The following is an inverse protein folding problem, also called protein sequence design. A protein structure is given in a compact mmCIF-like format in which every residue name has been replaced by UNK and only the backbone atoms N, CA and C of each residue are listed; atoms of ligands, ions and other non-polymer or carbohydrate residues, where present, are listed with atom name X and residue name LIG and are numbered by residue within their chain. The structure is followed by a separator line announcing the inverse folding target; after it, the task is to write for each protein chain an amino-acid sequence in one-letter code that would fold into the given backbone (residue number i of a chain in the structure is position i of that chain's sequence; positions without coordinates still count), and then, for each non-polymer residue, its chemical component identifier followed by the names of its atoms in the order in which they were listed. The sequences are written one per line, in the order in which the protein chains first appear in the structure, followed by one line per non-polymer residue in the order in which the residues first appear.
data_IF_157271197132
#
_entry.id   IF_157271197132
#
_cell.length_a   1.000
_cell.length_b   1.000
_cell.length_c   1.000
_cell.angle_alpha   90.00
_cell.angle_beta   90.00
_cell.angle_gamma   90.00
#
_symmetry.space_group_name_H-M   'P 1'
#
loop_
_entity.id
_entity.type
_entity.pdbx_description
1 polymer ?
#
# COMPACT_ATOMS: atom_id res chain seq x y z
N UNK A 1 10.09 1.78 -7.36
CA UNK A 1 9.56 0.94 -6.93
C UNK A 1 10.09 0.27 -5.38
N UNK A 2 9.49 -0.25 -4.60
CA UNK A 2 10.04 -0.47 -3.18
C UNK A 2 9.61 -2.09 -3.33
N UNK A 3 10.94 -2.65 -2.41
CA UNK A 3 10.32 -4.01 -2.16
C UNK A 3 10.79 -4.37 -0.27
N UNK A 4 10.56 -4.86 0.44
CA UNK A 4 10.58 -4.67 1.25
C UNK A 4 10.41 -6.56 1.70
N UNK A 5 11.29 -6.91 2.98
CA UNK A 5 11.45 -7.72 3.22
C UNK A 5 11.88 -7.87 5.01
N UNK A 6 10.99 -8.50 5.68
CA UNK A 6 11.35 -8.97 7.10
C UNK A 6 11.12 -7.23 7.92
N UNK A 7 10.56 -6.83 7.81
CA UNK A 7 10.07 -5.08 8.05
C UNK A 7 9.82 -5.74 9.19
N UNK A 8 9.65 -4.88 10.70
CA UNK A 8 8.60 -4.66 11.76
C UNK A 8 7.45 -3.54 11.40
N UNK A 9 7.69 -2.80 10.88
CA UNK A 9 6.85 -1.27 10.77
C UNK A 9 7.51 -0.78 9.17
N UNK A 10 6.37 -0.64 8.36
CA UNK A 10 6.67 0.21 7.47
C UNK A 10 5.46 1.23 7.07
N UNK A 11 6.08 2.88 7.27
CA UNK A 11 5.08 3.62 7.31
C UNK A 11 5.48 4.53 6.32
N UNK A 12 5.23 5.14 5.13
CA UNK A 12 5.01 6.47 4.42
C UNK A 12 3.70 6.94 3.97
N UNK A 13 4.38 8.01 4.14
CA UNK A 13 3.36 9.48 3.33
C UNK A 13 3.70 9.50 2.27
N UNK A 14 3.07 9.15 1.21
CA UNK A 14 3.69 10.08 -0.10
C UNK A 14 2.41 11.37 -0.95
N UNK A 15 3.25 12.54 -1.26
CA UNK A 15 2.07 12.90 -2.22
C UNK A 15 2.55 13.33 -3.88
N UNK A 16 1.71 13.47 -4.08
CA UNK A 16 2.07 13.88 -6.00
C UNK A 16 2.94 12.66 -6.61
N UNK A 17 2.68 11.81 -6.38
CA UNK A 17 3.40 10.17 -6.86
C UNK A 17 2.47 9.78 -8.29
N UNK A 18 3.63 9.69 -9.54
CA UNK A 18 3.16 8.82 -10.72
C UNK A 18 2.93 7.82 -10.40
N UNK A 19 3.73 7.50 -10.09
CA UNK A 19 3.68 5.80 -10.06
C UNK A 19 4.60 4.97 -8.63
N UNK A 20 3.58 4.05 -8.06
CA UNK A 20 4.07 3.77 -6.88
C UNK A 20 3.90 2.00 -6.50
N UNK A 21 4.75 1.64 -6.55
CA UNK A 21 5.06 0.16 -6.90
C UNK A 21 5.77 -0.65 -5.74
N UNK A 22 5.10 -1.59 -4.67
CA UNK A 22 5.46 -1.82 -4.00
C UNK A 22 5.76 -3.53 -3.58
N UNK A 23 6.32 -4.39 -3.44
CA UNK A 23 6.41 -5.47 -2.38
C UNK A 23 6.86 -6.24 -1.88
N UNK A 24 5.89 -6.20 -0.54
CA UNK A 24 6.41 -6.58 0.96
C UNK A 24 5.97 -8.21 0.95
N UNK A 25 6.89 -8.24 1.85
CA UNK A 25 6.71 -9.72 2.26
C UNK A 25 6.96 -10.01 3.87
N UNK A 26 7.00 -10.94 4.80
CA UNK A 26 6.71 -11.18 5.97
C UNK A 26 7.07 -9.22 6.99
N UNK A 27 5.80 -8.78 6.79
CA UNK A 27 5.80 -7.48 7.46
C UNK A 27 4.65 -7.33 8.40
N UNK A 28 5.39 -7.02 9.95
CA UNK A 28 4.14 -7.44 11.06
C UNK A 28 3.15 -6.07 10.84
N UNK A 29 3.75 -4.67 10.52
CA UNK A 29 2.71 -3.23 10.39
C UNK A 29 2.65 -2.80 8.93
N UNK A 30 2.05 -2.58 8.54
CA UNK A 30 2.55 -1.89 6.83
C UNK A 30 0.77 -0.58 7.25
N UNK A 31 1.90 1.14 7.04
CA UNK A 31 1.14 1.86 7.01
C UNK A 31 1.25 2.55 5.66
N UNK A 32 0.62 2.94 4.85
CA UNK A 32 0.40 3.84 3.69
C UNK A 32 -0.47 4.89 3.46
N UNK A 33 -0.10 5.94 3.33
CA UNK A 33 -1.17 7.41 3.07
C UNK A 33 -0.72 7.79 1.58
N UNK A 34 -1.11 7.76 0.88
CA UNK A 34 -0.79 8.51 -0.09
C UNK A 34 -1.89 9.63 -0.96
N UNK A 35 -1.20 10.56 -1.46
CA UNK A 35 -2.48 11.63 -1.69
C UNK A 35 -1.97 12.07 -3.25
N UNK A 36 -3.07 11.93 -4.04
CA UNK A 36 -2.52 12.46 -5.84
C UNK A 36 -1.87 11.26 -6.57
N UNK A 37 -1.70 9.69 -6.22
CA UNK A 37 -1.24 9.21 -6.88
C UNK A 37 -1.73 8.67 -8.26
N UNK A 38 -1.30 8.50 -8.94
CA UNK A 38 -1.72 8.30 -10.46
C UNK A 38 -1.80 7.17 -10.64
N UNK A 39 -0.64 6.13 -10.08
CA UNK A 39 -0.99 4.68 -10.36
C UNK A 39 -0.16 4.16 -8.88
N UNK A 40 -1.04 3.19 -7.96
CA UNK A 40 -0.56 2.89 -6.85
C UNK A 40 -0.63 1.12 -7.42
N UNK A 41 0.44 0.13 -7.04
CA UNK A 41 0.65 -0.89 -7.70
C UNK A 41 1.07 -1.98 -5.94
N UNK A 42 0.31 -2.77 -5.35
CA UNK A 42 0.75 -3.08 -4.01
C UNK A 42 0.89 -5.24 -4.05
N UNK A 43 1.79 -5.58 -3.81
CA UNK A 43 1.93 -6.67 -3.34
C UNK A 43 1.84 -7.32 -2.27
N UNK A 44 1.28 -7.87 -1.44
CA UNK A 44 1.91 -7.75 0.17
C UNK A 44 1.45 -9.28 0.16
N UNK A 45 2.33 -10.37 1.14
CA UNK A 45 2.66 -11.28 1.55
C UNK A 45 3.13 -11.42 3.07
N UNK A 46 2.26 -12.32 3.75
CA UNK A 46 2.35 -12.54 5.07
C UNK A 46 2.09 -11.58 5.81
N UNK A 47 1.66 -10.55 5.89
CA UNK A 47 1.32 -9.25 6.88
C UNK A 47 0.45 -9.45 7.43
N UNK A 48 0.96 -9.02 9.24
CA UNK A 48 -0.10 -9.37 10.05
C UNK A 48 -1.06 -8.16 10.19
N UNK A 49 -0.76 -6.80 9.43
CA UNK A 49 -1.49 -5.75 10.17
C UNK A 49 -1.07 -4.81 8.62
N UNK A 50 -2.26 -3.93 7.71
CA UNK A 50 -1.75 -3.62 6.83
C UNK A 50 -3.18 -2.57 6.45
N UNK A 51 -2.92 -1.22 6.30
CA UNK A 51 -3.40 -0.28 5.87
C UNK A 51 -3.13 0.42 5.38
N UNK A 52 -3.97 0.79 4.42
CA UNK A 52 -3.58 2.17 3.56
C UNK A 52 -4.78 3.30 3.20
N UNK A 53 -4.63 4.09 2.97
CA UNK A 53 -5.29 5.13 2.84
C UNK A 53 -4.94 6.36 1.61
N UNK A 54 -5.82 6.00 0.90
CA UNK A 54 -5.70 7.05 -0.61
C UNK A 54 -6.57 7.72 -0.79
N UNK A 55 -5.93 8.98 -1.44
CA UNK A 55 -6.68 9.94 -1.98
C UNK A 55 -6.54 10.30 -3.19
N UNK A 56 -7.57 10.49 -4.29
CA UNK A 56 -7.25 10.82 -5.79
C UNK A 56 -6.10 10.07 -6.28
N UNK A 57 -6.87 9.05 -6.75
CA UNK A 57 -5.78 7.89 -6.98
C UNK A 57 -6.55 7.31 -8.16
N UNK A 58 -5.90 7.36 -9.38
CA UNK A 58 -6.17 7.28 -10.76
C UNK A 58 -6.46 5.74 -10.78
N UNK A 59 -5.61 4.91 -10.48
CA UNK A 59 -5.51 3.13 -10.85
C UNK A 59 -4.80 3.22 -9.22
N UNK A 60 -5.27 1.95 -8.84
CA UNK A 60 -4.87 1.16 -7.62
C UNK A 60 -5.34 -0.14 -8.06
N UNK A 61 -3.95 -0.87 -7.72
CA UNK A 61 -4.29 -2.73 -7.29
C UNK A 61 -3.59 -3.01 -6.34
N UNK A 62 -3.90 -3.62 -5.23
CA UNK A 62 -3.72 -4.63 -4.43
C UNK A 62 -3.95 -5.85 -4.57
N UNK A 63 -2.99 -6.78 -4.09
CA UNK A 63 -2.85 -8.10 -3.71
C UNK A 63 -2.14 -8.08 -2.34
N UNK A 64 -2.86 -9.04 -1.90
CA UNK A 64 -2.84 -9.62 -0.44
C UNK A 64 -2.92 -11.12 -0.08
N UNK A 65 -1.87 -11.41 0.35
CA UNK A 65 -1.72 -13.06 0.88
C UNK A 65 -1.56 -13.02 2.27
N UNK A 66 -2.03 -13.99 2.52
CA UNK A 66 -2.05 -14.91 4.41
C UNK A 66 -1.90 -13.03 5.15
N UNK A 67 -2.99 -12.26 5.11
CA UNK A 67 -3.13 -11.47 5.81
C UNK A 67 -4.01 -11.70 6.88
N UNK A 68 -3.66 -10.73 8.18
CA UNK A 68 -4.52 -11.05 9.50
C UNK A 68 -5.59 -10.00 9.09
N UNK A 69 -4.97 -9.08 9.38
CA UNK A 69 -5.98 -7.93 8.71
C UNK A 69 -5.48 -6.82 8.03
N UNK A 70 -6.30 -6.12 7.32
CA UNK A 70 -6.03 -5.26 6.18
C UNK A 70 -7.10 -4.43 6.14
N UNK A 71 -6.63 -2.88 6.02
CA UNK A 71 -8.08 -1.82 5.98
C UNK A 71 -7.13 -1.04 4.93
N UNK A 72 -8.61 -1.03 3.79
CA UNK A 72 -7.97 -0.27 2.84
C UNK A 72 -9.25 1.13 2.79
N UNK A 73 -8.64 2.71 2.82
CA UNK A 73 -9.66 3.47 2.51
C UNK A 73 -9.18 4.36 1.15
N UNK A 74 -10.04 4.56 0.82
CA UNK A 74 -10.07 4.94 -1.00
C UNK A 74 -11.22 6.36 -0.78
N UNK A 75 -10.62 7.65 -1.19
CA UNK A 75 -11.10 8.34 -1.42
C UNK A 75 -10.69 8.71 -2.69
N UNK A 76 -11.87 9.00 -3.94
CA UNK A 76 -11.99 9.64 -5.36
C UNK A 76 -10.89 8.67 -5.84
N UNK A 77 -11.04 7.58 -6.12
CA UNK A 77 -10.37 6.78 -6.93
C UNK A 77 -11.06 6.53 -8.08
N UNK A 78 -10.46 6.32 -9.38
CA UNK A 78 -10.62 5.92 -10.81
C UNK A 78 -9.92 4.69 -11.23
N UNK A 79 -10.61 3.95 -11.70
CA UNK A 79 -10.05 2.78 -12.10
C UNK A 79 -9.99 2.13 -13.52
#
# INVERSE_FOLDING_TARGET
MVILYNVIRYYVILYNVIRYYVIVYNVIRDMLILYNVMRYYVRVYNVIRYMVILYNVIRYMVILYNDIRHYVIVYNAIR
#
